data_IF_114039940450
#
_entry.id   IF_114039940450
#
_cell.length_a   1.000
_cell.length_b   1.000
_cell.length_c   1.000
_cell.angle_alpha   90.00
_cell.angle_beta   90.00
_cell.angle_gamma   90.00
#
_symmetry.space_group_name_H-M   'P 1'
#
loop_
_entity.id
_entity.type
_entity.pdbx_description
1 polymer ?
#
# COMPACT_ATOMS: atom_id res chain seq x y z
N UNK A 1 -7.17 14.92 23.40
CA UNK A 1 -7.58 15.09 22.47
C UNK A 1 -8.49 13.99 21.26
N UNK A 2 -9.92 14.57 21.31
CA UNK A 2 -10.56 13.75 20.69
C UNK A 2 -10.09 13.73 18.94
N UNK A 3 -9.69 12.93 18.67
CA UNK A 3 -9.42 12.82 16.81
C UNK A 3 -11.70 12.69 16.66
N UNK A 4 -11.89 13.77 16.28
CA UNK A 4 -13.07 13.42 15.67
C UNK A 4 -12.86 12.64 14.89
N UNK A 5 -13.97 11.74 14.84
CA UNK A 5 -14.36 10.33 13.66
C UNK A 5 -13.96 10.97 12.40
N UNK A 6 -13.04 10.65 12.09
CA UNK A 6 -12.29 10.31 10.60
C UNK A 6 -13.18 9.42 9.95
N UNK A 7 -14.15 9.54 10.13
CA UNK A 7 -15.38 9.05 9.48
C UNK A 7 -14.97 8.55 7.92
N UNK A 8 -15.63 7.62 7.35
CA UNK A 8 -15.34 7.39 6.03
C UNK A 8 -14.56 7.91 5.26
N UNK A 9 -13.08 7.21 5.11
CA UNK A 9 -12.00 7.84 4.64
C UNK A 9 -11.83 6.68 3.07
N UNK A 10 -13.34 5.94 3.06
CA UNK A 10 -13.42 5.45 1.77
C UNK A 10 -14.80 5.42 1.44
N UNK A 11 -15.21 7.02 0.91
CA UNK A 11 -16.74 7.76 0.51
C UNK A 11 -16.56 7.54 -1.22
N UNK A 12 -17.68 6.72 -1.52
CA UNK A 12 -17.80 7.16 -3.18
C UNK A 12 -18.05 8.25 -3.46
N UNK A 13 -18.91 9.44 -2.69
CA UNK A 13 -18.99 10.94 -2.70
C UNK A 13 -18.32 12.04 -2.33
N UNK A 14 -17.26 12.31 -3.23
CA UNK A 14 -15.81 12.94 -2.75
C UNK A 14 -16.14 13.97 -1.78
N UNK A 15 -16.97 13.82 -0.90
CA UNK A 15 -17.10 14.83 0.04
C UNK A 15 -16.64 14.30 2.03
N UNK A 16 -15.57 13.08 1.71
CA UNK A 16 -15.59 12.70 2.90
C UNK A 16 -14.27 11.39 3.13
N UNK A 17 -13.30 11.38 2.88
CA UNK A 17 -11.93 10.52 2.82
C UNK A 17 -11.69 10.52 1.01
N UNK A 18 -11.13 9.03 1.10
CA UNK A 18 -10.26 8.61 -0.24
C UNK A 18 -10.97 7.43 -0.75
N UNK A 19 -10.90 8.31 -1.96
CA UNK A 19 -12.08 8.38 -3.23
C UNK A 19 -11.78 6.64 -4.10
N UNK A 20 -12.64 6.34 -3.42
CA UNK A 20 -12.69 4.39 -4.46
C UNK A 20 -11.71 4.46 -6.01
N UNK A 21 -11.73 3.43 -6.43
CA UNK A 21 -11.44 3.00 -8.01
C UNK A 21 -10.27 4.29 -8.62
N UNK A 22 -9.29 5.24 -7.45
CA UNK A 22 -8.46 6.00 -7.96
C UNK A 22 -7.19 5.71 -6.70
N UNK A 23 -6.00 6.00 -7.26
CA UNK A 23 -4.31 6.12 -7.04
C UNK A 23 -4.38 7.88 -5.70
N UNK A 24 -4.27 7.16 -4.58
CA UNK A 24 -4.70 8.40 -3.90
C UNK A 24 -3.08 8.30 -3.15
N UNK A 25 -2.19 9.51 -2.91
CA UNK A 25 -0.49 9.58 -3.05
C UNK A 25 -0.39 10.70 -1.45
N UNK A 26 0.03 9.34 -0.74
CA UNK A 26 0.74 10.54 0.58
C UNK A 26 1.51 10.86 1.01
N UNK A 27 1.91 12.47 0.85
CA UNK A 27 3.83 12.66 0.81
C UNK A 27 4.04 13.78 1.82
N UNK A 28 5.19 13.60 2.64
CA UNK A 28 5.67 14.26 3.54
C UNK A 28 6.66 13.54 4.47
N UNK A 29 7.03 14.12 5.08
CA UNK A 29 8.82 13.96 5.52
C UNK A 29 8.57 12.65 6.42
N UNK A 30 9.74 11.98 6.70
CA UNK A 30 9.62 10.74 7.81
C UNK A 30 9.22 11.36 9.51
N UNK A 31 9.17 10.43 9.75
CA UNK A 31 8.05 11.02 11.25
C UNK A 31 6.66 11.30 10.85
N UNK A 32 5.93 11.88 9.80
CA UNK A 32 4.66 12.73 9.82
C UNK A 32 3.61 12.34 9.88
N UNK A 33 3.78 10.57 10.12
CA UNK A 33 2.05 9.75 10.44
C UNK A 33 1.73 9.39 9.19
N UNK A 34 2.73 9.24 7.95
CA UNK A 34 2.01 8.42 6.96
C UNK A 34 1.61 7.30 6.81
N UNK A 35 2.64 6.28 7.36
CA UNK A 35 2.07 4.29 7.38
C UNK A 35 1.30 4.76 8.83
N UNK A 36 1.02 5.60 10.13
CA UNK A 36 -0.45 5.57 10.79
C UNK A 36 -1.51 5.92 10.01
N UNK A 37 -1.47 6.74 9.41
CA UNK A 37 -2.78 6.56 8.52
C UNK A 37 -3.09 5.86 7.53
N UNK A 38 -2.34 5.73 6.58
CA UNK A 38 -2.83 5.08 5.43
C UNK A 38 -2.56 3.42 5.80
N UNK A 39 -1.57 2.60 6.45
CA UNK A 39 -1.17 1.27 7.04
C UNK A 39 -2.54 1.40 8.53
N UNK A 40 -2.70 2.11 9.02
CA UNK A 40 -3.58 1.96 10.29
C UNK A 40 -4.90 2.66 10.07
N UNK A 41 -5.20 3.55 9.67
CA UNK A 41 -6.35 3.97 9.45
C UNK A 41 -7.28 3.86 8.35
N UNK A 42 -6.78 3.91 7.36
CA UNK A 42 -7.34 3.32 5.85
C UNK A 42 -7.94 2.34 6.49
N UNK A 43 -6.47 1.30 6.25
CA UNK A 43 -6.92 0.03 6.14
C UNK A 43 -7.86 -0.24 7.24
N UNK A 44 -8.00 0.11 8.46
CA UNK A 44 -9.04 0.01 9.40
C UNK A 44 -10.14 0.46 8.85
N UNK A 45 -10.47 1.43 8.46
CA UNK A 45 -11.84 1.85 7.84
C UNK A 45 -11.98 1.40 6.35
N UNK A 46 -11.34 0.58 5.75
CA UNK A 46 -11.52 -0.06 4.96
C UNK A 46 -12.05 -1.65 5.48
N UNK A 47 -11.62 -2.24 6.08
CA UNK A 47 -12.36 -3.58 6.80
C UNK A 47 -13.30 -3.16 7.97
N UNK A 48 -13.45 -2.29 7.97
CA UNK A 48 -15.16 -1.98 8.59
C UNK A 48 -15.78 -1.90 7.71
N UNK A 49 -15.77 -1.77 6.21
CA UNK A 49 -16.82 -1.59 5.56
C UNK A 49 -16.82 -2.76 4.43
N UNK A 50 -15.90 -4.10 5.22
CA UNK A 50 -16.02 -5.32 3.93
C UNK A 50 -15.01 -5.33 2.88
N UNK A 51 -13.93 -4.21 3.13
CA UNK A 51 -13.26 -3.94 2.05
C UNK A 51 -11.63 -4.79 2.70
N UNK A 52 -11.88 -5.86 1.69
CA UNK A 52 -10.11 -6.83 1.81
C UNK A 52 -9.00 -5.81 1.12
N UNK A 53 -7.87 -5.66 1.93
CA UNK A 53 -6.74 -5.15 2.10
C UNK A 53 -5.18 -5.67 1.69
N UNK A 54 -4.51 -5.41 0.63
CA UNK A 54 -3.32 -5.91 -0.10
C UNK A 54 -2.59 -4.54 0.81
N UNK A 55 -1.85 -5.00 1.80
CA UNK A 55 -0.40 -4.44 2.19
C UNK A 55 0.61 -4.62 2.18
N UNK A 56 1.37 -3.68 1.18
CA UNK A 56 2.86 -3.90 0.15
C UNK A 56 3.63 -2.87 1.61
N UNK A 57 4.33 -3.76 2.53
CA UNK A 57 5.31 -3.48 3.28
C UNK A 57 6.93 -3.32 2.44
N UNK A 58 7.29 -2.09 2.04
CA UNK A 58 8.42 -1.81 1.60
C UNK A 58 9.87 -1.89 2.12
N UNK A 59 8.93 -1.63 3.21
CA UNK A 59 10.36 -1.97 4.40
C UNK A 59 10.24 -2.59 5.74
N UNK A 60 9.44 -3.12 5.72
CA UNK A 60 9.59 -4.57 6.50
C UNK A 60 9.58 -3.93 7.92
N UNK A 61 8.86 -2.48 8.17
CA UNK A 61 8.70 -1.99 9.23
C UNK A 61 7.08 -2.01 10.33
N UNK A 62 6.35 -2.55 9.36
CA UNK A 62 4.80 -2.32 9.74
C UNK A 62 4.99 -3.95 10.81
N UNK A 63 4.88 -4.25 11.86
CA UNK A 63 4.61 -5.39 12.50
C UNK A 63 3.59 -5.66 13.01
N UNK A 64 2.80 -6.75 13.10
CA UNK A 64 1.43 -7.00 13.16
C UNK A 64 0.79 -6.69 14.24
N UNK A 65 1.45 -6.14 16.00
CA UNK A 65 1.28 -5.96 17.07
C UNK A 65 0.73 -4.22 17.13
N UNK A 66 2.06 -3.91 15.73
CA UNK A 66 1.54 -2.32 15.60
C UNK A 66 0.03 -2.18 14.93
N UNK A 67 0.42 -3.29 13.87
CA UNK A 67 -1.26 -3.00 13.12
C UNK A 67 -2.48 -3.43 13.92
N UNK A 68 -2.27 -4.50 14.77
CA UNK A 68 -3.70 -4.93 15.88
C UNK A 68 -3.31 -3.18 17.08
N UNK A 69 -2.64 -3.04 17.18
CA UNK A 69 -2.94 -1.78 18.11
C UNK A 69 -3.54 -1.20 17.82
N UNK A 70 -3.60 -0.33 16.22
CA UNK A 70 -4.90 0.35 15.64
C UNK A 70 -5.64 0.11 15.08
N UNK A 71 -5.66 -1.62 15.59
CA UNK A 71 -7.64 -2.01 15.30
C UNK A 71 -7.81 -2.30 14.22
N UNK A 72 -6.41 -2.55 13.23
CA UNK A 72 -6.19 -3.34 12.04
C UNK A 72 -6.60 -4.79 12.58
N UNK A 73 -7.43 -5.46 11.36
CA UNK A 73 -7.83 -6.99 11.66
C UNK A 73 -6.55 -7.73 10.53
N UNK A 74 -5.38 -8.50 11.34
CA UNK A 74 -4.43 -9.08 10.69
C UNK A 74 -4.62 -10.35 10.15
N UNK A 75 -5.80 -10.77 10.52
CA UNK A 75 -6.53 -12.52 10.09
C UNK A 75 -6.63 -12.53 8.43
N UNK A 76 -6.05 -13.55 7.93
CA UNK A 76 -6.31 -13.98 6.21
C UNK A 76 -7.33 -13.62 5.38
N UNK A 77 -8.22 -13.56 6.03
CA UNK A 77 -9.24 -13.33 5.65
C UNK A 77 -9.73 -11.70 5.72
N UNK A 78 -9.13 -10.88 6.11
CA UNK A 78 -9.46 -9.34 6.46
C UNK A 78 -8.20 -8.49 5.51
N UNK A 79 -6.66 -9.11 5.30
CA UNK A 79 -5.82 -8.37 5.41
C UNK A 79 -4.50 -9.50 4.48
N UNK A 80 -4.02 -9.21 3.87
CA UNK A 80 -2.89 -9.96 3.30
C UNK A 80 -1.61 -8.94 3.08
N UNK A 81 -1.13 -9.25 4.35
CA UNK A 81 0.41 -8.29 4.13
C UNK A 81 1.65 -9.41 3.60
N UNK A 82 2.34 -8.35 2.61
CA UNK A 82 3.39 -8.83 1.89
C UNK A 82 4.28 -7.88 2.13
N UNK A 83 5.49 -8.43 2.44
CA UNK A 83 6.57 -7.87 2.32
C UNK A 83 7.74 -8.21 1.57
N UNK A 84 7.92 -7.12 0.54
CA UNK A 84 8.64 -7.10 -0.66
C UNK A 84 8.89 -5.43 -0.91
N UNK A 85 10.55 -5.56 -1.20
CA UNK A 85 11.43 -3.76 -1.98
C UNK A 85 11.77 -3.72 -3.25
N UNK A 86 11.64 -4.72 -4.11
CA UNK A 86 12.01 -5.00 -5.52
C UNK A 86 10.35 -4.30 -6.27
N UNK A 87 10.24 -3.32 -7.15
CA UNK A 87 9.60 -2.83 -7.41
C UNK A 87 8.67 -3.77 -8.94
N UNK A 88 9.85 -4.42 -9.82
CA UNK A 88 9.34 -5.66 -9.87
C UNK A 88 8.89 -6.80 -9.53
N UNK A 89 8.83 -7.32 -8.34
CA UNK A 89 8.22 -8.42 -7.73
C UNK A 89 6.42 -7.77 -7.24
N UNK A 90 6.64 -6.04 -7.03
CA UNK A 90 5.42 -5.57 -6.53
C UNK A 90 4.77 -5.46 -7.68
N UNK A 91 5.11 -5.06 -8.65
CA UNK A 91 4.16 -5.06 -10.02
C UNK A 91 4.05 -6.07 -10.44
N UNK A 92 4.72 -7.53 -10.47
CA UNK A 92 4.80 -8.96 -10.36
C UNK A 92 3.48 -9.54 -10.38
N UNK A 93 3.44 -9.21 -8.61
CA UNK A 93 2.27 -9.79 -7.65
C UNK A 93 0.73 -8.79 -7.79
N UNK A 94 0.67 -7.57 -8.30
CA UNK A 94 0.10 -6.93 -8.10
C UNK A 94 -0.71 -7.19 -9.41
N UNK A 95 -0.05 -7.31 -10.84
CA UNK A 95 -0.58 -8.05 -12.12
C UNK A 95 -1.02 -9.37 -11.81
N UNK A 96 -0.25 -10.73 -11.06
CA UNK A 96 -0.87 -11.50 -10.62
C UNK A 96 -2.28 -11.31 -9.95
N UNK A 97 -2.44 -10.57 -9.19
CA UNK A 97 -3.87 -10.52 -8.26
C UNK A 97 -4.95 -9.97 -9.14
N UNK A 98 -4.58 -9.13 -10.14
CA UNK A 98 -5.41 -8.45 -10.81
C UNK A 98 -5.87 -10.00 -11.84
N UNK A 99 -5.35 -10.49 -12.23
CA UNK A 99 -5.26 -11.33 -13.16
C UNK A 99 -6.85 -12.45 -13.01
N UNK A 100 -5.96 -13.18 -11.67
CA UNK A 100 -7.22 -13.45 -10.73
C UNK A 100 -8.31 -13.27 -10.54
N UNK A 101 -8.07 -11.87 -9.70
CA UNK A 101 -9.37 -11.02 -9.47
C UNK A 101 -10.35 -10.78 -10.75
N UNK A 102 -9.74 -11.08 -12.09
CA UNK A 102 -10.88 -10.17 -13.13
C UNK A 102 -11.28 -11.82 -13.74
N UNK A 103 -10.83 -12.99 -13.16
CA UNK A 103 -10.86 -13.92 -13.50
C UNK A 103 -13.00 -14.42 -12.96
N UNK A 104 -12.63 -13.94 -11.38
CA UNK A 104 -13.60 -14.19 -10.56
C UNK A 104 -15.22 -13.73 -11.51
N UNK A 105 -16.26 -14.10 -11.08
CA UNK A 105 -17.07 -13.84 -11.63
C UNK A 105 -17.58 -12.22 -10.99
N UNK A 106 -18.25 -10.98 -11.54
CA UNK A 106 -18.40 -9.79 -11.16
C UNK A 106 -19.19 -9.57 -9.89
N UNK A 107 -19.86 -10.57 -9.39
CA UNK A 107 -20.97 -10.74 -8.68
C UNK A 107 -19.75 -11.39 -7.47
N UNK A 108 -19.34 -12.32 -7.42
CA UNK A 108 -18.45 -12.70 -6.23
C UNK A 108 -17.34 -11.87 -6.10
N UNK A 109 -16.65 -10.98 -7.10
CA UNK A 109 -15.49 -9.85 -6.68
C UNK A 109 -15.74 -9.45 -5.44
N UNK A 110 -14.57 -9.39 -4.41
CA UNK A 110 -14.55 -8.36 -3.21
C UNK A 110 -13.92 -7.58 -3.75
N UNK A 111 -14.58 -5.85 -2.71
CA UNK A 111 -13.67 -4.92 -3.01
C UNK A 111 -12.50 -4.73 -2.49
N UNK A 112 -11.73 -4.47 -3.12
CA UNK A 112 -10.02 -4.61 -2.52
C UNK A 112 -9.56 -3.27 -2.41
N UNK A 113 -9.08 -3.32 -1.00
CA UNK A 113 -7.51 -1.61 -1.43
C UNK A 113 -6.25 -2.69 -1.29
N UNK A 114 -5.42 -2.00 -2.19
CA UNK A 114 -3.62 -1.89 -2.34
C UNK A 114 -3.28 -0.31 -1.83
N UNK A 115 -2.32 -0.92 -0.46
CA UNK A 115 -1.87 -0.08 -0.23
C UNK A 115 -0.37 -0.46 -0.02
N UNK A 116 0.42 0.49 -0.26
CA UNK A 116 1.79 0.72 -0.42
C UNK A 116 2.83 1.22 0.37
N UNK A 117 3.19 1.12 1.42
CA UNK A 117 3.62 1.46 1.87
C UNK A 117 5.55 1.32 2.41
N UNK A 118 6.41 1.80 1.55
CA UNK A 118 6.28 3.02 0.62
C UNK A 118 6.72 3.31 -0.87
N UNK A 119 6.57 4.13 -1.45
CA UNK A 119 6.88 4.40 -2.94
C UNK A 119 8.43 4.07 -2.88
N UNK A 120 8.78 5.09 -2.31
CA UNK A 120 10.44 5.78 -2.15
C UNK A 120 11.44 4.74 -1.72
N UNK A 121 10.92 3.66 -1.00
CA UNK A 121 11.70 2.76 -0.71
C UNK A 121 11.95 1.45 -1.82
N UNK A 122 11.11 1.34 -2.49
CA UNK A 122 11.59 0.29 -3.44
C UNK A 122 12.82 0.46 -4.22
N UNK A 123 13.33 -0.80 -4.25
CA UNK A 123 14.80 -0.75 -5.51
C UNK A 123 13.90 -0.97 -6.89
N UNK A 124 15.21 -0.57 -7.43
CA UNK A 124 14.88 -0.87 -8.91
C UNK A 124 16.37 -2.03 -9.20
N UNK A 125 16.75 -3.17 -10.21
CA UNK A 125 17.89 -3.72 -9.97
C UNK A 125 19.12 -2.96 -10.37
N UNK A 126 18.70 -2.17 -10.65
CA UNK A 126 19.89 -0.82 -11.11
C UNK A 126 20.59 -0.16 -9.44
N UNK A 127 19.37 -0.16 -8.78
CA UNK A 127 20.20 0.15 -7.43
C UNK A 127 20.41 -1.05 -7.00
N UNK A 128 20.28 -2.44 -6.97
CA UNK A 128 21.57 -3.24 -6.41
C UNK A 128 22.40 -3.34 -7.08
N UNK A 129 22.91 -3.42 -8.34
CA UNK A 129 23.74 -3.37 -9.23
C UNK A 129 24.45 -2.36 -8.89
N UNK A 130 24.11 -1.15 -8.62
CA UNK A 130 25.31 0.04 -8.46
C UNK A 130 25.43 -0.24 -7.07
N UNK A 131 24.96 -0.51 -6.39
CA UNK A 131 25.31 -1.34 -4.59
C UNK A 131 26.59 -2.12 -4.15
N UNK A 132 26.00 -2.93 -4.91
CA UNK A 132 27.41 -3.99 -5.59
C UNK A 132 28.62 -4.03 -6.25
N UNK A 133 28.20 -2.69 -6.90
CA UNK A 133 29.91 -2.23 -7.28
C UNK A 133 30.29 -0.97 -6.49
N UNK A 134 29.87 -0.58 -5.39
CA UNK A 134 30.53 0.74 -4.61
C UNK A 134 29.98 1.87 -5.01
N UNK A 135 29.04 1.80 -6.23
CA UNK A 135 29.11 3.34 -6.73
C UNK A 135 27.64 4.06 -6.69
N UNK A 136 27.75 4.36 -5.59
CA UNK A 136 26.87 5.00 -4.93
C UNK A 136 26.41 6.44 -5.84
N UNK A 137 26.45 6.88 -6.84
CA UNK A 137 26.00 7.73 -7.61
C UNK A 137 23.82 7.50 -7.98
N UNK A 138 23.46 8.74 -7.09
CA UNK A 138 22.07 8.60 -7.24
C UNK A 138 21.65 8.53 -8.55
N UNK A 139 20.27 7.38 -8.78
CA UNK A 139 19.66 7.62 -9.78
C UNK A 139 18.73 8.58 -9.81
N UNK A 140 18.87 9.33 -10.30
CA UNK A 140 18.11 10.60 -10.81
C UNK A 140 17.03 10.10 -12.19
N UNK A 141 15.96 9.48 -11.86
CA UNK A 141 14.78 9.07 -12.53
C UNK A 141 14.42 8.09 -13.27
N UNK A 142 14.98 6.84 -13.23
CA UNK A 142 14.61 5.36 -13.06
C UNK A 142 14.01 4.93 -12.22
N UNK A 143 13.61 5.53 -11.41
CA UNK A 143 12.18 5.09 -10.00
C UNK A 143 10.81 5.67 -10.30
N UNK A 144 11.16 7.02 -10.59
CA UNK A 144 9.82 7.51 -11.57
C UNK A 144 9.52 6.64 -12.35
N UNK A 145 10.18 6.16 -13.87
CA UNK A 145 9.63 5.15 -14.70
C UNK A 145 9.22 4.36 -14.60
N UNK A 146 10.57 3.25 -13.70
CA UNK A 146 9.84 2.20 -13.02
C UNK A 146 8.38 2.37 -12.71
N UNK A 147 7.99 3.28 -11.89
CA UNK A 147 6.86 3.33 -11.17
C UNK A 147 5.48 3.54 -11.68
N UNK A 148 5.75 5.17 -12.84
CA UNK A 148 4.80 4.79 -14.06
C UNK A 148 4.36 3.38 -14.45
N UNK A 149 4.87 2.81 -14.68
CA UNK A 149 4.42 0.89 -15.19
C UNK A 149 3.74 0.21 -14.45
N UNK A 150 3.51 0.86 -12.83
CA UNK A 150 3.17 -0.22 -12.08
C UNK A 150 1.71 0.12 -12.29
#
# INVERSE_FOLDING_TARGET
MQFGRICSFLDPGFEKGVPLGKVTVFAGESGAGKSYFAAGNIVKSAQDQGIFVVLIDTENALDEAWLQALKVDTSPEKLLKLSMSMIDDVAKTISTFMIDYKAMADEERPKVLFVIDSLGMMLTPTDVDQFNKGDMKGDMGRKPKALISL
#
